data_IF_049745733837
#
_entry.id   IF_049745733837
#
_cell.length_a   1.000
_cell.length_b   1.000
_cell.length_c   1.000
_cell.angle_alpha   90.00
_cell.angle_beta   90.00
_cell.angle_gamma   90.00
#
_symmetry.space_group_name_H-M   'P 1'
#
loop_
_entity.id
_entity.type
_entity.pdbx_description
1 polymer ?
#
# COMPACT_ATOMS: atom_id res chain seq x y z
N UNK A 1 -13.65 5.44 -27.54
CA UNK A 1 -13.96 6.41 -26.24
C UNK A 1 -12.89 6.45 -25.57
N UNK A 2 -12.96 7.00 -23.98
CA UNK A 2 -11.60 7.19 -23.47
C UNK A 2 -10.90 5.85 -23.21
N UNK A 3 -9.76 5.75 -22.43
CA UNK A 3 -8.89 5.11 -22.06
C UNK A 3 -7.97 4.76 -20.44
N UNK A 4 -7.70 3.79 -19.63
CA UNK A 4 -7.62 4.22 -18.72
C UNK A 4 -6.55 2.32 -18.57
N UNK A 5 -5.34 2.89 -18.83
CA UNK A 5 -3.80 2.30 -18.08
C UNK A 5 -3.39 2.00 -17.15
N UNK A 6 -3.29 1.22 -16.32
CA UNK A 6 -2.58 0.61 -14.74
C UNK A 6 -1.69 0.30 -15.37
N UNK A 7 -0.05 1.17 -15.37
CA UNK A 7 1.03 1.08 -15.42
C UNK A 7 2.03 0.40 -14.11
N UNK A 8 1.94 -1.27 -13.85
CA UNK A 8 2.58 -1.44 -12.66
C UNK A 8 4.45 -2.24 -12.63
N UNK A 9 5.28 -1.30 -12.16
CA UNK A 9 6.75 -1.52 -12.09
C UNK A 9 6.86 -2.16 -10.91
N UNK A 10 7.71 -3.18 -10.51
CA UNK A 10 8.29 -3.97 -9.96
C UNK A 10 9.79 -4.34 -9.98
N UNK A 11 10.79 -3.30 -9.06
CA UNK A 11 11.89 -2.97 -9.43
C UNK A 11 12.73 -3.62 -8.29
N UNK A 12 13.37 -4.98 -8.32
CA UNK A 12 14.44 -5.58 -6.98
C UNK A 12 15.29 -4.39 -6.77
N UNK A 13 15.48 -3.86 -5.37
CA UNK A 13 16.54 -3.19 -5.39
C UNK A 13 17.56 -3.58 -4.71
N UNK A 14 17.70 -4.91 -3.37
CA UNK A 14 18.39 -5.69 -3.10
C UNK A 14 17.18 -6.95 -2.28
N UNK A 15 17.78 -8.00 -1.93
CA UNK A 15 17.31 -8.91 -1.67
C UNK A 15 15.89 -8.83 0.11
N UNK A 16 14.86 -9.18 -0.79
CA UNK A 16 13.70 -8.86 0.45
C UNK A 16 13.07 -7.33 0.13
N UNK A 17 13.29 -6.38 -0.86
CA UNK A 17 12.58 -5.11 -1.31
C UNK A 17 12.51 -5.27 -2.51
N UNK A 18 11.79 -4.42 -2.84
CA UNK A 18 11.27 -3.85 -3.87
C UNK A 18 11.23 -2.73 -4.14
N UNK A 19 10.78 -2.06 -4.85
CA UNK A 19 10.50 -0.59 -5.19
C UNK A 19 9.63 -0.78 -6.49
N UNK A 20 8.40 -0.38 -6.44
CA UNK A 20 6.98 -0.63 -6.28
C UNK A 20 6.55 0.65 -6.78
N UNK A 21 6.43 0.92 -8.57
CA UNK A 21 5.42 2.23 -8.83
C UNK A 21 4.68 1.71 -9.51
N UNK A 22 3.38 2.24 -9.02
CA UNK A 22 2.11 2.31 -10.16
C UNK A 22 2.18 3.87 -10.44
N UNK A 23 1.03 3.48 -11.70
CA UNK A 23 0.45 5.14 -12.35
C UNK A 23 -0.70 4.53 -13.10
N UNK A 24 -1.93 5.36 -12.75
CA UNK A 24 -2.65 5.31 -13.45
C UNK A 24 -2.89 6.69 -14.70
N UNK A 25 -2.76 5.77 -15.88
CA UNK A 25 -2.48 7.26 -16.50
C UNK A 25 -4.00 6.98 -17.69
N UNK A 26 -4.62 8.13 -17.34
CA UNK A 26 -6.26 8.14 -18.29
C UNK A 26 -6.30 9.42 -19.38
N UNK A 27 -6.53 8.34 -20.59
CA UNK A 27 -6.76 8.86 -22.16
C UNK A 27 -7.92 9.22 -22.43
N UNK A 28 -8.35 10.83 -22.20
CA UNK A 28 -9.38 11.26 -22.81
C UNK A 28 -10.48 10.94 -23.82
N UNK A 29 -11.28 10.65 -24.36
CA UNK A 29 -11.90 9.97 -25.41
C UNK A 29 -11.95 11.82 -26.60
N UNK A 30 -12.12 11.76 -27.90
CA UNK A 30 -12.03 12.50 -28.66
C UNK A 30 -13.30 13.69 -28.11
N UNK A 31 -14.61 13.67 -27.49
CA UNK A 31 -15.46 14.16 -26.41
C UNK A 31 -14.69 14.67 -25.31
N UNK A 32 -13.63 14.63 -24.60
CA UNK A 32 -12.80 15.22 -23.51
C UNK A 32 -12.87 14.36 -22.27
N UNK A 33 -14.29 12.81 -22.41
CA UNK A 33 -14.67 11.96 -21.45
C UNK A 33 -13.45 11.33 -21.00
N UNK A 34 -14.22 10.71 -19.57
CA UNK A 34 -13.15 9.57 -19.29
C UNK A 34 -14.08 8.26 -19.50
N UNK A 35 -13.60 7.20 -19.93
CA UNK A 35 -13.98 5.68 -19.56
C UNK A 35 -14.58 5.80 -18.99
N UNK A 36 -16.46 5.25 -18.93
CA UNK A 36 -17.73 4.62 -18.58
C UNK A 36 -17.23 3.31 -17.73
N UNK A 37 -17.89 3.27 -16.83
CA UNK A 37 -17.71 1.47 -16.09
C UNK A 37 -16.08 1.46 -15.03
N UNK A 38 -14.86 2.29 -15.11
CA UNK A 38 -13.95 2.70 -14.00
C UNK A 38 -14.12 3.69 -13.54
N UNK A 39 -15.44 4.30 -12.82
CA UNK A 39 -15.34 5.54 -12.33
C UNK A 39 -15.43 5.86 -11.13
N UNK A 40 -14.89 4.61 -10.37
CA UNK A 40 -13.96 4.32 -9.02
C UNK A 40 -13.19 4.79 -9.11
N UNK A 41 -12.08 4.32 -10.51
CA UNK A 41 -10.35 4.98 -10.51
C UNK A 41 -10.57 5.82 -11.32
N UNK A 42 -11.44 6.54 -12.18
CA UNK A 42 -11.82 7.61 -13.03
C UNK A 42 -12.23 8.66 -12.19
N UNK A 43 -12.27 8.61 -11.12
CA UNK A 43 -13.17 10.01 -10.22
C UNK A 43 -11.28 10.74 -9.92
N UNK A 44 -11.55 12.28 -10.27
CA UNK A 44 -10.41 12.72 -10.01
C UNK A 44 -10.49 12.77 -8.78
N UNK A 45 -10.04 12.23 -8.20
CA UNK A 45 -9.91 12.15 -6.52
C UNK A 45 -8.47 13.05 -6.61
N UNK A 46 -8.11 13.97 -4.93
CA UNK A 46 -7.20 14.64 -4.83
C UNK A 46 -5.98 13.88 -4.88
N UNK A 47 -5.11 14.08 -5.12
CA UNK A 47 -3.90 13.30 -5.69
C UNK A 47 -3.21 12.56 -4.53
N UNK A 48 -3.29 13.38 -3.20
CA UNK A 48 -2.70 12.79 -1.85
C UNK A 48 -3.72 11.57 -1.34
N UNK A 49 -5.11 10.96 -1.90
CA UNK A 49 -6.28 10.57 -1.28
C UNK A 49 -5.94 9.07 -2.65
N UNK A 50 -5.52 9.80 -3.95
CA UNK A 50 -4.91 8.33 -4.74
C UNK A 50 -3.41 7.78 -4.37
N UNK A 51 -2.94 8.20 -3.70
CA UNK A 51 -1.64 7.35 -3.32
C UNK A 51 -2.04 6.97 -1.56
N UNK A 52 -2.61 7.34 -0.69
CA UNK A 52 -3.12 6.79 0.52
C UNK A 52 -3.97 5.56 -0.21
N UNK A 53 -4.71 5.38 -1.09
CA UNK A 53 -6.26 4.17 -1.54
C UNK A 53 -5.06 3.30 -1.97
N UNK A 54 -4.25 3.89 -3.31
CA UNK A 54 -2.86 2.74 -3.80
C UNK A 54 -2.24 1.96 -2.52
N UNK A 55 -1.64 2.94 -1.93
CA UNK A 55 -1.11 2.42 -0.58
C UNK A 55 -1.71 1.02 0.12
N UNK A 56 -2.90 2.01 0.78
CA UNK A 56 -3.50 0.86 1.53
C UNK A 56 -3.78 -0.33 0.94
N UNK A 57 -4.32 -0.93 -0.77
CA UNK A 57 -4.55 -1.74 -1.79
C UNK A 57 -3.23 -2.59 -1.38
N UNK A 58 -2.20 -1.73 -2.20
CA UNK A 58 -0.86 -2.76 -2.32
C UNK A 58 -0.64 -3.28 -0.55
N UNK A 59 -0.65 -2.73 0.92
CA UNK A 59 -0.42 -3.25 1.87
C UNK A 59 -1.30 -4.25 2.56
N UNK A 60 -2.31 -4.77 1.81
CA UNK A 60 -3.39 -5.33 1.99
C UNK A 60 -2.10 -7.34 1.55
N UNK A 61 -1.62 -7.11 0.28
CA UNK A 61 -0.96 -8.38 -0.25
C UNK A 61 0.72 -8.62 0.56
N UNK A 62 0.99 -7.11 0.64
CA UNK A 62 2.73 -7.17 1.06
C UNK A 62 2.78 -7.83 2.09
N UNK A 63 2.23 -7.79 3.05
CA UNK A 63 2.46 -8.82 4.12
C UNK A 63 2.30 -10.41 4.26
N UNK A 64 1.61 -10.92 3.23
CA UNK A 64 1.81 -12.07 2.84
C UNK A 64 3.03 -12.47 1.89
N UNK A 65 2.94 -11.44 1.23
CA UNK A 65 4.56 -11.76 -0.41
C UNK A 65 5.60 -11.39 1.18
N UNK A 66 5.70 -10.60 1.94
CA UNK A 66 6.75 -10.77 2.82
C UNK A 66 7.13 -11.59 3.28
N UNK A 67 5.98 -12.57 4.11
CA UNK A 67 6.10 -13.69 4.91
C UNK A 67 6.33 -15.16 3.84
N UNK A 68 5.35 -15.35 2.70
CA UNK A 68 5.90 -16.35 1.90
C UNK A 68 7.29 -16.29 1.02
N UNK A 69 8.08 -15.09 0.65
CA UNK A 69 9.24 -14.94 0.22
C UNK A 69 10.34 -15.18 1.66
N UNK A 70 10.53 -14.71 2.60
CA UNK A 70 10.62 -15.54 3.98
C UNK A 70 10.90 -16.80 3.95
N UNK A 71 9.14 -17.27 3.86
CA UNK A 71 9.42 -19.29 4.29
C UNK A 71 10.26 -19.27 3.31
N UNK A 72 9.90 -19.49 1.85
CA UNK A 72 10.73 -19.91 0.65
C UNK A 72 12.22 -20.29 0.67
N UNK A 73 12.70 -18.56 1.14
CA UNK A 73 13.88 -18.91 1.32
C UNK A 73 14.72 -19.26 2.84
N UNK A 74 14.05 -19.85 3.39
CA UNK A 74 14.00 -20.45 4.37
C UNK A 74 14.27 -22.20 4.58
N UNK A 75 13.66 -22.35 3.15
CA UNK A 75 13.15 -23.46 3.29
C UNK A 75 14.33 -24.48 1.53
N UNK A 76 15.65 -23.21 1.71
CA UNK A 76 16.42 -23.30 0.92
C UNK A 76 15.70 -22.99 -0.85
N UNK A 77 14.54 -22.92 -0.64
CA UNK A 77 13.82 -22.26 -2.29
C UNK A 77 15.01 -20.57 -2.90
N UNK A 78 15.64 -21.27 -3.78
CA UNK A 78 16.23 -20.04 -5.05
C UNK A 78 15.66 -20.38 -6.08
N UNK A 79 14.95 -19.76 -6.56
CA UNK A 79 14.59 -19.63 -8.20
C UNK A 79 15.73 -19.37 -8.95
N UNK A 80 16.76 -20.16 -9.43
CA UNK A 80 17.59 -19.93 -10.05
C UNK A 80 18.18 -20.68 -11.29
N UNK A 81 18.45 -20.36 -12.45
CA UNK A 81 18.28 -21.54 -13.56
C UNK A 81 19.23 -22.78 -13.22
N UNK A 82 18.47 -23.97 -13.24
CA UNK A 82 19.34 -25.38 -12.79
C UNK A 82 19.11 -25.60 -11.70
N UNK A 83 18.77 -24.53 -11.03
CA UNK A 83 18.60 -24.55 -9.66
C UNK A 83 17.87 -26.19 -9.13
N UNK A 84 18.21 -27.05 -8.06
CA UNK A 84 17.53 -28.08 -7.18
C UNK A 84 16.00 -27.98 -6.00
N UNK A 85 14.84 -28.28 -6.56
CA UNK A 85 13.86 -27.25 -5.87
C UNK A 85 12.87 -27.09 -6.83
N UNK A 86 11.25 -28.15 -6.94
CA UNK A 86 10.24 -27.67 -7.05
C UNK A 86 9.85 -27.30 -6.38
N UNK A 87 9.42 -25.59 -6.50
CA UNK A 87 8.28 -24.89 -5.73
C UNK A 87 7.24 -25.57 -5.29
N UNK A 88 6.68 -26.95 -5.71
CA UNK A 88 5.82 -27.78 -5.36
C UNK A 88 5.76 -28.48 -4.24
N UNK A 89 7.58 -29.10 -3.92
CA UNK A 89 8.06 -29.56 -3.22
C UNK A 89 8.30 -28.86 -1.57
N UNK A 90 7.82 -27.08 -1.49
CA UNK A 90 7.98 -26.16 -0.32
C UNK A 90 6.20 -25.88 -0.26
N UNK A 91 5.98 -25.80 -1.49
CA UNK A 91 4.51 -25.00 -1.36
C UNK A 91 3.72 -26.33 -1.90
N UNK A 92 2.25 -26.14 -1.34
CA UNK A 92 1.09 -27.30 -1.48
C UNK A 92 0.02 -26.56 -2.45
N UNK A 93 0.10 -26.87 -3.79
CA UNK A 93 -0.62 -26.09 -4.83
C UNK A 93 -1.42 -27.69 -5.38
N UNK A 94 -1.72 -28.54 -4.65
CA UNK A 94 -2.39 -29.73 -5.05
C UNK A 94 -3.79 -29.74 -6.43
N UNK A 95 -4.00 -28.56 -6.60
CA UNK A 95 -5.90 -28.57 -7.25
C UNK A 95 -5.30 -27.94 -8.52
N UNK A 96 -6.13 -27.88 -9.70
CA UNK A 96 -5.99 -27.45 -11.27
C UNK A 96 -6.11 -26.17 -11.31
N UNK A 97 -6.62 -25.90 -9.67
CA UNK A 97 -6.82 -24.20 -9.75
C UNK A 97 -5.57 -23.47 -9.65
N UNK A 98 -4.50 -24.31 -9.00
CA UNK A 98 -3.12 -24.02 -8.75
C UNK A 98 -1.99 -24.00 -10.11
N UNK A 99 -2.98 -24.09 -10.86
CA UNK A 99 -1.58 -25.05 -12.53
C UNK A 99 -1.15 -23.70 -12.93
N UNK A 100 -1.97 -22.11 -12.89
CA UNK A 100 -1.38 -21.13 -13.52
C UNK A 100 -0.36 -20.62 -12.59
N UNK A 101 -0.18 -21.07 -11.18
CA UNK A 101 0.60 -20.70 -10.35
C UNK A 101 2.41 -21.41 -10.52
N UNK A 102 2.37 -22.92 -10.65
CA UNK A 102 2.73 -23.87 -11.04
C UNK A 102 3.53 -23.35 -12.62
N UNK A 103 2.76 -23.18 -13.32
CA UNK A 103 3.62 -22.76 -14.63
C UNK A 103 4.38 -21.64 -14.78
N UNK A 104 3.80 -20.68 -14.22
CA UNK A 104 4.43 -19.75 -13.93
C UNK A 104 5.74 -19.68 -13.19
N UNK A 105 5.68 -20.05 -12.49
CA UNK A 105 7.23 -20.66 -11.10
C UNK A 105 8.11 -21.17 -12.47
N UNK A 106 7.75 -22.03 -13.07
CA UNK A 106 8.46 -23.31 -14.57
C UNK A 106 8.76 -22.07 -15.27
N UNK A 107 8.01 -21.81 -16.21
CA UNK A 107 8.19 -20.19 -16.58
C UNK A 107 9.34 -19.38 -16.55
N UNK A 108 9.75 -19.11 -15.12
CA UNK A 108 10.49 -17.82 -14.14
C UNK A 108 11.86 -18.51 -14.60
N UNK A 109 11.76 -20.16 -13.65
CA UNK A 109 13.01 -21.37 -13.57
C UNK A 109 13.66 -21.35 -14.80
N UNK A 110 13.12 -21.86 -16.02
CA UNK A 110 13.56 -21.92 -17.32
C UNK A 110 13.46 -20.87 -18.27
N UNK A 111 12.37 -20.39 -18.34
CA UNK A 111 12.51 -19.38 -19.42
C UNK A 111 13.29 -17.96 -18.68
N UNK A 112 13.12 -17.31 -17.74
CA UNK A 112 13.55 -16.22 -17.04
C UNK A 112 15.06 -16.29 -16.67
N UNK A 113 16.08 -17.18 -16.91
CA UNK A 113 16.85 -17.64 -15.86
C UNK A 113 17.19 -17.55 -14.20
N UNK A 114 15.57 -18.21 -14.09
CA UNK A 114 14.82 -17.67 -12.65
C UNK A 114 14.75 -16.07 -12.04
N UNK A 115 15.46 -15.97 -10.98
CA UNK A 115 15.02 -15.13 -10.09
C UNK A 115 16.07 -13.84 -10.49
N UNK A 116 16.28 -12.70 -9.78
CA UNK A 116 17.37 -11.52 -9.49
C UNK A 116 18.70 -12.28 -10.13
N UNK A 117 19.43 -11.71 -10.50
CA UNK A 117 20.96 -11.81 -10.82
C UNK A 117 21.66 -10.84 -9.58
N UNK A 118 21.47 -11.03 -8.24
CA UNK A 118 22.27 -10.05 -7.20
C UNK A 118 23.43 -10.25 -7.60
N UNK A 119 24.27 -8.62 -7.26
CA UNK A 119 26.07 -8.83 -7.67
C UNK A 119 26.12 -9.65 -6.37
N UNK A 120 27.75 -10.13 -6.96
CA UNK A 120 28.44 -10.48 -5.74
C UNK A 120 29.06 -9.45 -4.72
N UNK A 121 28.45 -9.94 -3.29
CA UNK A 121 28.88 -8.97 -2.55
C UNK A 121 27.21 -8.17 -1.66
N UNK A 122 26.18 -8.59 -2.75
CA UNK A 122 24.74 -7.97 -2.19
C UNK A 122 24.68 -8.46 -0.80
N UNK A 123 23.74 -7.73 -0.22
CA UNK A 123 23.18 -8.08 0.97
C UNK A 123 22.32 -9.26 1.30
N UNK A 124 22.75 -10.07 2.61
CA UNK A 124 21.63 -11.40 2.24
C UNK A 124 20.49 -11.20 2.76
N UNK A 125 19.44 -11.62 2.18
CA UNK A 125 17.92 -11.79 2.28
C UNK A 125 17.75 -11.43 4.18
N UNK A 126 17.02 -10.57 4.38
CA UNK A 126 17.00 -10.46 6.18
C UNK A 126 16.21 -10.97 6.67
N UNK A 127 16.03 -11.53 7.96
CA UNK A 127 15.10 -12.68 8.75
C UNK A 127 13.53 -11.90 8.28
N UNK A 128 12.69 -12.76 9.03
CA UNK A 128 11.13 -12.65 8.60
C UNK A 128 10.78 -11.81 9.87
N UNK A 129 10.90 -10.22 9.41
CA UNK A 129 9.70 -9.51 10.27
C UNK A 129 8.39 -10.17 10.81
N UNK A 130 8.39 -9.79 11.99
CA UNK A 130 7.07 -10.50 12.44
C UNK A 130 6.30 -9.52 13.15
N UNK A 131 6.64 -8.21 13.82
CA UNK A 131 6.09 -7.16 14.55
C UNK A 131 5.32 -6.15 12.36
N UNK A 132 4.08 -6.64 13.11
CA UNK A 132 3.36 -5.90 12.30
C UNK A 132 3.53 -4.22 11.96
N UNK A 133 3.83 -3.31 13.14
CA UNK A 133 3.59 -2.06 13.08
C UNK A 133 5.20 -1.81 12.37
N UNK A 134 6.40 -2.86 12.06
CA UNK A 134 7.02 -2.49 11.38
C UNK A 134 7.09 -2.55 9.67
N UNK A 135 6.24 -3.52 9.25
CA UNK A 135 5.34 -4.01 7.98
C UNK A 135 4.62 -3.18 7.25
N UNK A 136 3.88 -2.40 8.23
CA UNK A 136 2.85 -1.34 8.14
C UNK A 136 3.38 -0.22 8.46
N UNK A 137 4.04 0.19 8.41
CA UNK A 137 4.95 1.74 8.65
C UNK A 137 5.19 2.50 7.19
N UNK A 138 4.32 2.88 6.99
CA UNK A 138 3.75 3.84 6.01
C UNK A 138 4.80 4.98 5.62
N UNK A 139 5.11 5.40 6.94
CA UNK A 139 5.81 6.81 6.98
C UNK A 139 7.09 6.49 6.53
N UNK A 140 8.00 5.68 6.56
CA UNK A 140 8.92 5.53 6.23
C UNK A 140 9.35 4.85 5.34
N UNK A 141 8.33 3.77 4.45
CA UNK A 141 8.77 3.02 3.54
C UNK A 141 8.11 4.26 2.30
N UNK A 142 7.40 5.17 2.66
CA UNK A 142 6.60 5.96 1.58
C UNK A 142 6.77 7.83 1.93
N UNK A 143 5.29 7.96 2.92
CA UNK A 143 5.08 9.41 3.24
C UNK A 143 6.54 10.13 3.39
N UNK A 144 7.30 9.77 4.27
CA UNK A 144 8.74 10.50 4.77
C UNK A 144 9.74 11.16 3.36
N UNK A 145 9.27 10.58 2.11
CA UNK A 145 9.70 10.94 0.71
C UNK A 145 9.29 11.23 -0.52
N UNK A 146 7.69 11.35 0.15
CA UNK A 146 6.54 11.57 -0.95
C UNK A 146 6.00 12.90 -0.74
N UNK A 147 6.54 14.18 -1.63
CA UNK A 147 5.92 15.36 -1.55
C UNK A 147 4.42 15.86 -1.48
N UNK A 148 4.08 14.97 -2.13
CA UNK A 148 2.46 14.95 -1.62
C UNK A 148 2.01 14.69 -0.65
N UNK A 149 2.58 13.68 0.15
CA UNK A 149 1.73 13.29 1.10
C UNK A 149 2.29 13.88 2.08
N UNK A 150 3.65 14.35 2.67
CA UNK A 150 4.21 15.55 3.30
C UNK A 150 3.29 16.55 3.54
N UNK A 151 2.81 17.22 2.21
CA UNK A 151 1.75 18.48 2.15
C UNK A 151 0.78 18.45 2.92
N UNK A 152 0.05 17.33 2.21
CA UNK A 152 -1.52 16.95 2.71
C UNK A 152 -1.29 16.66 4.00
N UNK A 153 -0.25 15.57 5.15
CA UNK A 153 -0.31 15.74 5.87
C UNK A 153 0.15 16.79 6.80
N UNK A 154 0.81 17.72 6.19
CA UNK A 154 1.07 19.11 7.01
C UNK A 154 0.10 19.97 6.68
N UNK A 155 -0.88 19.96 6.04
CA UNK A 155 -2.33 20.63 5.91
C UNK A 155 -3.06 20.39 6.78
N UNK A 156 -3.70 18.83 6.99
CA UNK A 156 -4.18 18.35 7.71
C UNK A 156 -4.31 18.44 8.85
N UNK A 157 -2.40 18.19 9.63
CA UNK A 157 -2.41 18.55 10.72
C UNK A 157 -2.72 20.31 11.49
N UNK A 158 -2.76 20.86 10.65
CA UNK A 158 -2.87 22.41 10.37
C UNK A 158 -4.38 22.47 11.09
N UNK A 159 -5.06 22.36 9.99
CA UNK A 159 -7.01 21.43 9.91
C UNK A 159 -7.59 21.25 10.99
N UNK A 160 -6.69 20.13 11.42
CA UNK A 160 -6.83 19.34 13.04
C UNK A 160 -6.68 20.32 14.55
N UNK A 161 -5.79 20.86 14.18
CA UNK A 161 -5.40 22.50 15.06
C UNK A 161 -6.71 23.26 15.04
N UNK A 162 -6.93 23.79 13.84
CA UNK A 162 -7.58 24.69 13.93
C UNK A 162 -9.68 24.32 14.35
N UNK A 163 -9.54 23.21 13.66
CA UNK A 163 -10.49 22.58 14.46
C UNK A 163 -10.81 22.35 15.68
N UNK A 164 -9.89 22.44 16.43
CA UNK A 164 -9.82 22.17 17.83
C UNK A 164 -9.44 23.32 18.63
N UNK A 165 -8.83 24.19 18.26
CA UNK A 165 -8.82 25.56 18.60
C UNK A 165 -10.45 26.48 18.31
N UNK A 166 -11.04 26.40 17.18
CA UNK A 166 -12.59 26.77 17.08
C UNK A 166 -13.34 25.95 17.76
N UNK A 167 -13.68 24.82 18.39
CA UNK A 167 -14.11 24.43 19.47
C UNK A 167 -13.79 24.66 20.73
N UNK A 168 -12.84 25.32 20.49
CA UNK A 168 -12.51 25.71 22.64
C UNK A 168 -13.38 26.94 22.10
N UNK A 169 -13.13 27.48 21.23
CA UNK A 169 -13.71 29.05 21.43
C UNK A 169 -15.30 29.35 21.25
N UNK A 170 -15.64 28.17 20.85
CA UNK A 170 -17.33 28.05 20.40
C UNK A 170 -17.88 27.70 21.91
N UNK A 171 -17.15 26.63 22.77
CA UNK A 171 -17.60 26.37 23.97
C UNK A 171 -16.81 27.42 24.98
N UNK A 172 -16.04 28.60 25.18
CA UNK A 172 -15.56 29.72 25.95
C UNK A 172 -16.53 30.64 25.34
N UNK A 173 -16.99 30.90 24.07
CA UNK A 173 -17.61 32.21 23.77
C UNK A 173 -19.19 31.84 23.86
N UNK A 174 -19.82 31.12 23.59
CA UNK A 174 -21.13 30.41 23.36
C UNK A 174 -21.77 29.54 24.81
N UNK A 175 -23.08 29.77 24.76
CA UNK A 175 -23.80 28.54 26.07
C UNK A 175 -24.92 28.27 25.42
N UNK A 176 -25.27 26.60 26.26
CA UNK A 176 -26.50 25.77 26.26
C UNK A 176 -26.24 25.51 24.62
N UNK A 177 -26.93 25.14 24.04
CA UNK A 177 -26.86 24.03 23.03
C UNK A 177 -26.27 24.39 22.12
N UNK A 178 -25.83 25.84 21.28
CA UNK A 178 -24.85 26.09 20.34
C UNK A 178 -23.46 25.79 20.73
N UNK A 179 -23.33 25.72 22.03
CA UNK A 179 -21.46 25.31 22.52
C UNK A 179 -21.68 24.15 22.51
N UNK A 180 -22.69 23.07 23.09
CA UNK A 180 -22.52 21.72 23.18
C UNK A 180 -22.61 21.17 21.82
N UNK A 181 -23.48 21.08 20.43
CA UNK A 181 -23.59 21.02 19.23
C UNK A 181 -22.45 21.22 18.51
N UNK A 182 -22.13 22.87 18.62
CA UNK A 182 -21.39 23.43 17.50
C UNK A 182 -20.32 23.34 17.74
N UNK A 183 -19.34 23.10 19.45
CA UNK A 183 -18.07 22.70 19.95
C UNK A 183 -18.49 21.17 19.84
N UNK A 184 -19.00 20.67 20.27
CA UNK A 184 -18.96 18.83 20.04
C UNK A 184 -18.75 18.01 18.39
N UNK A 185 -19.44 18.98 17.35
CA UNK A 185 -18.97 19.23 15.78
C UNK A 185 -17.92 18.94 15.33
N UNK A 186 -17.37 20.16 15.93
CA UNK A 186 -15.88 20.49 15.66
C UNK A 186 -14.50 20.08 16.21
N UNK A 187 -14.81 19.26 17.80
CA UNK A 187 -14.19 18.51 18.17
C UNK A 187 -14.26 17.62 17.65
N UNK A 188 -15.24 16.65 17.37
CA UNK A 188 -15.33 14.83 16.48
C UNK A 188 -14.89 15.07 15.33
N UNK A 189 -15.02 16.45 14.64
CA UNK A 189 -14.44 16.38 13.26
C UNK A 189 -12.79 16.62 13.33
N UNK A 190 -12.34 17.52 14.72
CA UNK A 190 -10.64 16.75 14.62
C UNK A 190 -10.93 15.48 15.27
N UNK A 191 -11.28 14.40 15.62
CA UNK A 191 -10.85 13.62 16.24
C UNK A 191 -11.16 12.32 14.64
N UNK A 192 -11.77 12.71 14.02
CA UNK A 192 -12.32 12.17 12.72
C UNK A 192 -10.67 11.93 11.61
N UNK A 193 -10.36 13.69 11.32
CA UNK A 193 -9.49 13.68 11.01
C UNK A 193 -8.09 13.29 11.44
N UNK A 194 -8.14 12.95 12.38
CA UNK A 194 -6.56 12.73 13.00
C UNK A 194 -6.61 10.63 12.44
N UNK A 195 -8.08 10.30 12.13
CA UNK A 195 -7.56 8.76 11.37
C UNK A 195 -7.27 8.77 10.04
N UNK A 196 -7.75 10.03 9.48
CA UNK A 196 -7.04 9.97 8.03
C UNK A 196 -5.32 10.46 8.39
N UNK A 197 -4.98 11.55 9.47
CA UNK A 197 -3.64 11.72 9.53
C UNK A 197 -2.84 10.54 9.86
N UNK A 198 -3.30 9.59 10.61
CA UNK A 198 -3.16 8.17 10.85
C UNK A 198 -2.61 7.59 9.58
N UNK A 199 -3.24 7.32 9.06
CA UNK A 199 -3.27 6.62 7.31
C UNK A 199 -1.55 7.10 6.58
N UNK A 200 -1.09 8.25 7.65
CA UNK A 200 0.13 8.46 6.37
C UNK A 200 1.31 7.98 7.28
N UNK A 201 0.61 7.43 8.34
CA UNK A 201 1.93 6.64 9.59
C UNK A 201 1.79 5.05 9.36
N UNK A 202 0.48 4.91 9.64
CA UNK A 202 0.56 3.51 9.79
C UNK A 202 -0.48 2.65 9.61
N UNK A 203 -1.13 1.62 8.85
CA UNK A 203 -2.11 1.07 8.72
C UNK A 203 -2.51 -0.35 9.54
N UNK A 204 -3.38 -0.35 10.62
CA UNK A 204 -3.57 -0.96 11.95
C UNK A 204 -3.99 -2.30 11.22
N UNK A 205 -3.49 -2.99 10.56
CA UNK A 205 -3.97 -4.22 9.81
C UNK A 205 -3.65 -5.19 10.56
N UNK A 206 -4.95 -6.25 11.13
CA UNK A 206 -4.52 -7.26 11.80
C UNK A 206 -5.71 -8.39 10.81
N UNK A 207 -4.64 -9.07 10.35
CA UNK A 207 -5.46 -10.13 9.06
C UNK A 207 -6.18 -11.08 10.05
N UNK A 208 -6.50 -11.42 11.32
CA UNK A 208 -6.61 -12.43 11.74
C UNK A 208 -7.68 -11.89 12.55
N UNK A 209 -8.46 -10.67 12.19
CA UNK A 209 -9.51 -10.05 12.43
C UNK A 209 -10.16 -9.21 11.74
N UNK A 210 -9.92 -9.45 10.65
CA UNK A 210 -10.18 -8.46 9.24
C UNK A 210 -10.88 -9.80 8.12
N UNK A 211 -12.11 -9.75 8.71
CA UNK A 211 -13.20 -10.07 8.40
C UNK A 211 -14.31 -9.67 7.77
#
# INVERSE_FOLDING_TARGET
GGQMILALYSAPTRPGWVRHIGCNIIIKGEDGKVPDGLAFFSISMPMWLSHITASLFLHMDMVFLHHQEKILAARGYKNEKGGKGDYNEIVHTPTEQDLGVTMFRKWLQYSCEGGVPWAPGSEEMPPRERNNDQLFDVYHTHTKNCKVCQTALKNFKRARFTLFAAAFAVAAFFKGVTALVGGGLLALSGLLLGKIINMFYHYPFQHAYND
#
